data_IF_642037079360
#
_entry.id   IF_642037079360
#
_cell.length_a   1.000
_cell.length_b   1.000
_cell.length_c   1.000
_cell.angle_alpha   90.00
_cell.angle_beta   90.00
_cell.angle_gamma   90.00
#
_symmetry.space_group_name_H-M   'P 1'
#
loop_
_entity.id
_entity.type
_entity.pdbx_description
1 polymer ?
#
# COMPACT_ATOMS: atom_id res chain seq x y z
N UNK A 1 -15.33 15.36 0.45
CA UNK A 1 -14.66 14.10 0.72
C UNK A 1 -13.73 14.09 -0.44
N UNK A 2 -12.06 15.07 -0.04
CA UNK A 2 -11.22 15.18 -1.04
C UNK A 2 -10.13 14.20 -1.13
N UNK A 3 -10.24 12.93 -2.37
CA UNK A 3 -9.72 11.98 -3.11
C UNK A 3 -8.55 13.04 -3.43
N UNK A 4 -7.27 12.54 -2.94
CA UNK A 4 -5.88 13.13 -3.63
C UNK A 4 -4.57 13.56 -2.84
N UNK A 5 -4.82 13.66 -1.62
CA UNK A 5 -3.56 14.18 -1.05
C UNK A 5 -2.45 13.29 -0.92
N UNK A 6 -1.96 12.17 -2.03
CA UNK A 6 -1.39 11.44 -2.61
C UNK A 6 -0.66 10.42 -1.86
N UNK A 7 -1.47 10.00 -0.59
CA UNK A 7 -0.85 8.77 0.42
C UNK A 7 -0.59 7.75 -0.62
N UNK A 8 -1.71 7.10 -1.34
CA UNK A 8 -1.29 5.92 -1.93
C UNK A 8 -0.47 6.19 -3.48
N UNK A 9 -0.49 7.17 -4.02
CA UNK A 9 0.74 7.66 -4.58
C UNK A 9 2.34 7.78 -3.85
N UNK A 10 2.41 7.76 -2.88
CA UNK A 10 3.74 7.82 -2.16
C UNK A 10 4.04 6.59 -2.20
N UNK A 11 3.22 5.78 -1.36
CA UNK A 11 2.98 4.43 -0.85
C UNK A 11 3.49 3.51 -1.94
N UNK A 12 3.20 3.60 -3.33
CA UNK A 12 3.54 3.31 -4.35
C UNK A 12 5.17 3.51 -4.73
N UNK A 13 5.24 4.58 -4.72
CA UNK A 13 6.68 5.17 -4.87
C UNK A 13 7.21 4.27 -3.87
N UNK A 14 7.55 4.73 -2.73
CA UNK A 14 8.25 4.05 -1.89
C UNK A 14 8.24 2.12 -1.83
N UNK A 15 7.16 1.75 -1.89
CA UNK A 15 7.18 -0.02 -2.45
C UNK A 15 7.90 0.03 -3.71
N UNK A 16 7.88 0.62 -4.66
CA UNK A 16 8.49 0.30 -5.93
C UNK A 16 10.41 0.56 -5.27
N UNK A 17 10.55 1.51 -5.17
CA UNK A 17 12.24 1.79 -4.87
C UNK A 17 13.07 0.95 -3.50
N UNK A 18 11.67 0.29 -2.32
CA UNK A 18 12.13 -0.76 -1.84
C UNK A 18 12.33 -1.84 -2.45
N UNK A 19 11.39 -2.54 -3.25
CA UNK A 19 11.51 -3.05 -4.28
C UNK A 19 12.61 -3.94 -4.60
N UNK A 20 13.62 -2.63 -5.63
CA UNK A 20 14.39 -2.66 -6.54
C UNK A 20 15.60 -2.57 -5.67
N UNK A 21 15.83 -2.19 -4.21
CA UNK A 21 16.52 -2.94 -3.02
C UNK A 21 16.74 -4.34 -2.67
N UNK A 22 15.51 -4.94 -3.28
CA UNK A 22 15.35 -6.53 -2.75
C UNK A 22 14.70 -6.39 -1.64
N UNK A 23 13.71 -5.73 -0.97
CA UNK A 23 13.16 -6.01 0.35
C UNK A 23 11.89 -6.30 -0.18
N UNK A 24 11.45 -7.23 0.80
CA UNK A 24 10.12 -8.30 1.00
C UNK A 24 9.37 -6.72 1.00
N UNK A 25 8.05 -6.54 0.51
CA UNK A 25 7.44 -4.97 0.65
C UNK A 25 5.95 -5.65 0.73
N UNK A 26 5.74 -5.56 2.20
CA UNK A 26 3.92 -5.89 2.00
C UNK A 26 3.30 -4.13 2.01
N UNK A 27 2.69 -3.79 0.83
CA UNK A 27 1.33 -2.96 0.55
C UNK A 27 0.42 -3.58 1.58
N UNK A 28 -0.37 -2.86 2.71
CA UNK A 28 -1.55 -3.54 3.50
C UNK A 28 -2.35 -2.42 3.27
N UNK A 29 -3.18 -2.66 2.13
CA UNK A 29 -4.26 -1.09 1.51
C UNK A 29 -5.31 -1.89 2.47
N UNK A 30 -5.90 -0.90 3.33
CA UNK A 30 -6.44 -1.15 4.38
C UNK A 30 -8.24 -0.76 3.93
N UNK A 31 -8.14 -0.18 2.68
CA UNK A 31 -9.69 0.65 2.34
C UNK A 31 -9.70 -0.47 1.23
N UNK A 32 -11.02 -0.94 1.79
CA UNK A 32 -11.90 -1.82 0.69
C UNK A 32 -12.20 -1.24 -0.99
N UNK A 33 -12.62 0.26 -0.67
CA UNK A 33 -13.32 1.20 -1.83
C UNK A 33 -11.84 1.09 -3.00
N UNK A 34 -10.53 1.55 -2.24
CA UNK A 34 -9.86 1.96 -3.34
C UNK A 34 -8.97 0.58 -3.44
N UNK A 35 -9.63 0.02 -4.71
CA UNK A 35 -8.69 -1.29 -5.59
C UNK A 35 -7.55 -0.93 -6.34
N UNK A 36 -7.24 0.38 -6.25
CA UNK A 36 -6.14 1.18 -7.02
C UNK A 36 -4.49 0.54 -6.80
N UNK A 37 -4.52 -0.05 -5.68
CA UNK A 37 -3.19 0.06 -5.39
C UNK A 37 -3.04 -2.02 -5.68
N UNK A 38 -4.09 -2.79 -5.52
CA UNK A 38 -4.15 -3.94 -5.83
C UNK A 38 -4.17 -4.15 -7.59
N UNK A 39 -4.85 -3.08 -8.30
CA UNK A 39 -4.73 -3.48 -9.96
C UNK A 39 -3.50 -2.93 -10.30
N UNK A 40 -2.91 -2.11 -9.94
CA UNK A 40 -1.35 -1.35 -9.90
C UNK A 40 -0.53 -2.70 -9.68
N UNK A 41 -0.49 -3.56 -8.84
CA UNK A 41 0.64 -4.42 -8.41
C UNK A 41 0.13 -5.62 -9.68
N UNK A 42 -1.15 -5.72 -10.13
CA UNK A 42 -1.60 -6.82 -10.75
C UNK A 42 -1.15 -6.85 -12.10
N UNK A 43 -1.06 -5.21 -12.44
CA UNK A 43 -0.68 -4.60 -13.76
C UNK A 43 0.88 -5.15 -14.04
N UNK A 44 1.47 -4.54 -12.89
CA UNK A 44 2.87 -4.92 -13.61
C UNK A 44 3.40 -6.64 -12.84
N UNK A 45 2.69 -7.48 -12.39
CA UNK A 45 3.25 -8.71 -12.32
C UNK A 45 4.05 -8.83 -11.33
N UNK A 46 4.54 -8.00 -10.27
CA UNK A 46 5.64 -7.72 -9.38
C UNK A 46 5.34 -8.92 -8.35
N UNK A 47 6.08 -9.83 -8.54
CA UNK A 47 5.44 -10.99 -6.95
C UNK A 47 6.24 -10.24 -5.71
N UNK A 48 6.97 -9.38 -5.64
CA UNK A 48 8.00 -9.13 -4.88
C UNK A 48 6.65 -7.77 -3.79
N UNK A 49 5.83 -7.33 -3.92
CA UNK A 49 5.00 -6.64 -4.09
C UNK A 49 3.50 -7.27 -3.41
N UNK A 50 3.26 -7.54 -2.16
CA UNK A 50 1.72 -7.69 -1.74
C UNK A 50 1.09 -6.79 -1.65
N UNK A 51 -0.67 -7.11 -2.16
CA UNK A 51 -1.23 -6.06 -1.82
C UNK A 51 -2.38 -5.84 -1.37
N UNK A 52 -2.58 -6.62 -0.45
CA UNK A 52 -4.24 -7.44 0.23
C UNK A 52 -3.41 -7.60 1.94
N UNK A 53 -5.12 -7.34 2.40
CA UNK A 53 -4.90 -7.36 3.82
C UNK A 53 -6.22 -8.90 4.46
N UNK A 54 -5.75 -9.44 4.64
CA UNK A 54 -6.66 -10.86 5.17
C UNK A 54 -5.76 -11.67 6.09
N UNK A 55 -6.36 -12.50 6.80
CA UNK A 55 -5.70 -13.36 7.82
C UNK A 55 -3.90 -13.98 7.37
N UNK A 56 -4.17 -14.52 6.24
CA UNK A 56 -3.59 -14.79 5.46
C UNK A 56 -2.16 -13.76 4.97
N UNK A 57 -2.14 -12.75 5.46
CA UNK A 57 -1.53 -11.42 4.95
C UNK A 57 -0.56 -11.18 6.48
N UNK A 58 -0.85 -11.90 7.83
CA UNK A 58 -0.19 -11.55 9.00
C UNK A 58 0.88 -12.37 9.01
N UNK A 59 0.76 -13.72 7.72
CA UNK A 59 2.16 -14.76 7.98
C UNK A 59 3.53 -13.87 6.92
N UNK A 60 2.26 -13.35 5.78
CA UNK A 60 3.25 -12.59 4.87
C UNK A 60 3.31 -11.10 5.59
N UNK A 61 3.29 -10.25 6.28
CA UNK A 61 3.95 -9.39 7.34
C UNK A 61 5.26 -9.79 7.86
N UNK A 62 4.81 -11.31 8.61
CA UNK A 62 6.05 -11.87 9.13
C UNK A 62 7.20 -11.68 8.41
N UNK A 63 7.21 -11.77 7.30
CA UNK A 63 8.42 -12.43 6.44
C UNK A 63 8.54 -11.15 5.30
N UNK A 64 7.91 -9.80 5.84
CA UNK A 64 8.01 -8.76 5.18
C UNK A 64 9.21 -8.04 5.74
N UNK A 65 10.43 -7.10 5.11
CA UNK A 65 11.34 -6.20 5.33
C UNK A 65 10.55 -5.01 6.10
N UNK A 66 9.38 -4.26 5.41
CA UNK A 66 9.11 -3.03 5.13
C UNK A 66 7.04 -3.49 5.07
N UNK A 67 6.71 -2.91 5.42
CA UNK A 67 5.09 -2.62 6.17
C UNK A 67 4.82 -1.65 5.58
N UNK A 68 3.95 -1.02 4.30
CA UNK A 68 3.57 -0.05 4.09
C UNK A 68 1.98 0.00 3.98
N UNK A 69 1.27 0.66 5.15
CA UNK A 69 -0.36 0.60 5.64
C UNK A 69 -0.38 2.22 4.93
N UNK A 70 -1.00 2.47 3.43
CA UNK A 70 -1.93 3.75 3.01
C UNK A 70 -3.35 3.34 4.22
N UNK A 71 -3.62 4.86 4.71
CA UNK A 71 -4.61 4.63 5.45
C UNK A 71 -5.79 5.69 4.48
N UNK A 72 -6.89 5.21 4.74
CA UNK A 72 -7.93 5.81 3.99
C UNK A 72 -8.07 7.48 4.51
N UNK A 73 -9.00 8.17 4.05
CA UNK A 73 -9.41 9.91 4.30
C UNK A 73 -9.44 9.58 5.85
N UNK A 74 -8.35 10.38 6.42
CA UNK A 74 -8.53 10.65 7.71
C UNK A 74 -9.18 12.11 7.83
N UNK A 75 -10.39 12.64 8.83
CA UNK A 75 -10.66 13.51 8.99
C UNK A 75 -9.92 14.79 8.86
N UNK A 76 -8.96 14.30 9.57
CA UNK A 76 -7.19 15.69 9.60
C UNK A 76 -7.14 15.68 8.16
N UNK A 77 -7.13 15.34 6.84
CA UNK A 77 -6.94 15.45 5.44
C UNK A 77 -7.78 16.23 5.08
N UNK A 78 -8.77 16.77 5.66
CA UNK A 78 -10.33 17.22 5.40
C UNK A 78 -10.65 18.43 5.95
N UNK A 79 -9.48 18.89 6.43
CA UNK A 79 -9.90 20.16 7.41
C UNK A 79 -8.88 20.64 7.77
N UNK A 80 -8.16 21.78 6.55
CA UNK A 80 -7.20 22.59 6.60
C UNK A 80 -6.66 23.58 8.39
N UNK A 81 -5.71 23.45 8.61
CA UNK A 81 -5.20 24.51 9.82
C UNK A 81 -5.49 25.94 10.05
#
# INVERSE_FOLDING_TARGET
>A
QKGGVGKSTLSRALATEASKEKMKVLLADCDPQQATSYNWNKLRGDKKIVTRTSKSTLEIARQADLIIQPTGPSVDDCEPA
#
